data_IF_930391016546
#
_entry.id   IF_930391016546
#
_cell.length_a   1.000
_cell.length_b   1.000
_cell.length_c   1.000
_cell.angle_alpha   90.00
_cell.angle_beta   90.00
_cell.angle_gamma   90.00
#
_symmetry.space_group_name_H-M   'P 1'
#
loop_
_entity.id
_entity.type
_entity.pdbx_description
1 polymer ?
#
# COMPACT_ATOMS: atom_id res chain seq x y z
N UNK A 1 2.08 -19.59 22.91
CA UNK A 1 3.22 -19.58 22.00
C UNK A 1 2.59 -19.56 20.37
N UNK A 2 2.78 -17.94 20.40
CA UNK A 2 1.69 -17.70 19.39
C UNK A 2 1.73 -16.59 18.40
N UNK A 3 2.15 -16.19 17.37
CA UNK A 3 2.31 -15.14 16.57
C UNK A 3 3.37 -15.29 15.71
N UNK A 4 2.67 -14.96 14.45
CA UNK A 4 3.54 -14.93 13.17
C UNK A 4 5.00 -13.60 13.09
N UNK A 5 5.48 -13.92 14.68
CA UNK A 5 6.76 -12.54 14.60
C UNK A 5 6.42 -11.25 14.24
N UNK A 6 5.27 -10.77 14.21
CA UNK A 6 4.66 -9.40 13.27
C UNK A 6 4.04 -9.04 14.70
N UNK A 7 3.72 -9.14 15.83
CA UNK A 7 2.58 -9.01 16.86
C UNK A 7 1.40 -8.73 16.45
N UNK A 8 0.45 -9.03 15.47
CA UNK A 8 -0.37 -8.50 14.83
C UNK A 8 -1.54 -9.83 14.87
N UNK A 9 -2.23 -9.72 15.61
CA UNK A 9 -3.15 -11.35 15.47
C UNK A 9 -2.99 -12.11 17.06
N UNK A 10 -2.37 -11.60 17.93
CA UNK A 10 -2.08 -12.82 19.03
C UNK A 10 -3.22 -12.80 19.63
N UNK A 11 -2.99 -14.08 20.55
CA UNK A 11 -4.54 -14.16 21.34
C UNK A 11 -4.43 -12.70 23.06
N UNK A 12 -5.14 -12.54 22.78
CA UNK A 12 -5.39 -10.75 23.49
C UNK A 12 -5.02 -9.46 23.03
N UNK A 13 -4.82 -9.29 21.78
CA UNK A 13 -4.86 -8.18 21.08
C UNK A 13 -6.01 -7.64 20.90
N UNK A 14 -5.90 -5.84 21.27
CA UNK A 14 -6.63 -5.37 20.93
C UNK A 14 -7.43 -4.77 19.66
N UNK A 15 -8.88 -4.31 19.08
CA UNK A 15 -9.22 -4.92 17.69
C UNK A 15 -8.53 -3.70 16.92
N UNK A 16 -7.41 -2.33 17.69
CA UNK A 16 -6.96 -1.57 16.76
C UNK A 16 -5.59 -2.31 16.53
N UNK A 17 -5.08 -3.43 17.36
CA UNK A 17 -3.84 -4.25 17.08
C UNK A 17 -4.32 -4.96 15.79
N UNK A 18 -5.47 -5.97 16.05
CA UNK A 18 -5.52 -6.73 14.94
C UNK A 18 -6.48 -6.40 13.16
N UNK A 19 -6.38 -4.78 13.28
CA UNK A 19 -6.29 -4.10 12.25
C UNK A 19 -5.06 -3.51 10.91
N UNK A 20 -4.11 -3.69 11.80
CA UNK A 20 -2.89 -3.51 11.42
C UNK A 20 -2.51 -4.10 10.56
N UNK A 21 -2.09 -3.73 9.45
CA UNK A 21 -1.34 -4.91 8.30
C UNK A 21 -0.05 -4.47 7.66
N UNK A 22 1.19 -5.29 7.80
CA UNK A 22 2.44 -4.61 7.25
C UNK A 22 2.40 -4.23 5.57
N UNK A 23 3.00 -3.20 5.72
CA UNK A 23 3.11 -1.96 4.37
C UNK A 23 4.14 -3.62 3.37
N UNK A 24 3.22 -4.01 2.40
CA UNK A 24 3.58 -5.09 1.50
C UNK A 24 5.00 -4.45 0.63
N UNK A 25 5.77 -5.51 0.27
CA UNK A 25 6.92 -4.74 -0.58
C UNK A 25 6.65 -4.60 -1.82
N UNK A 26 6.72 -3.79 -2.42
CA UNK A 26 6.99 -3.32 -4.22
C UNK A 26 8.04 -4.25 -4.75
N UNK A 27 8.40 -5.40 -4.20
CA UNK A 27 8.62 -6.28 -5.23
C UNK A 27 8.10 -7.27 -5.92
N UNK A 28 8.45 -6.99 -7.31
CA UNK A 28 6.99 -8.12 -8.30
C UNK A 28 6.26 -7.38 -8.54
N UNK A 29 5.58 -6.27 -7.78
CA UNK A 29 4.46 -4.66 -7.88
C UNK A 29 3.60 -5.77 -9.64
N UNK A 30 4.44 -5.62 -10.49
CA UNK A 30 3.56 -6.06 -11.78
C UNK A 30 2.95 -7.40 -12.14
N UNK A 31 3.10 -7.57 -10.73
CA UNK A 31 2.42 -9.28 -10.87
C UNK A 31 1.45 -9.21 -10.02
N UNK A 32 1.03 -8.02 -9.28
CA UNK A 32 -0.04 -7.82 -8.85
C UNK A 32 -1.10 -7.31 -9.69
N UNK A 33 -2.24 -7.82 -9.06
CA UNK A 33 -3.96 -7.52 -10.25
C UNK A 33 -4.62 -6.37 -8.94
N UNK A 34 -4.81 -6.78 -7.90
CA UNK A 34 -5.48 -5.67 -6.93
C UNK A 34 -4.25 -5.08 -6.02
N UNK A 35 -4.70 -3.98 -5.48
CA UNK A 35 -4.20 -2.84 -4.86
C UNK A 35 -4.91 -2.29 -3.40
N UNK A 36 -4.27 -1.59 -2.40
CA UNK A 36 -4.84 -1.53 -1.00
C UNK A 36 -5.16 -2.68 -0.13
N UNK A 37 -5.46 -2.43 1.12
CA UNK A 37 -5.86 -3.21 2.02
C UNK A 37 -7.15 -4.28 1.90
N UNK A 38 -7.89 -3.33 1.07
CA UNK A 38 -9.10 -3.93 0.79
C UNK A 38 -9.37 -4.22 -0.87
N UNK A 39 -8.23 -4.22 -1.46
CA UNK A 39 -8.54 -4.94 -3.05
C UNK A 39 -8.92 -3.92 -3.63
N UNK A 40 -9.80 -2.74 -3.14
CA UNK A 40 -10.86 -2.35 -4.02
C UNK A 40 -10.72 -1.46 -5.48
N UNK A 41 -9.29 -1.86 -6.01
CA UNK A 41 -8.59 -0.99 -7.37
C UNK A 41 -7.37 -2.36 -7.85
N UNK A 42 -7.84 -1.83 -9.19
CA UNK A 42 -6.14 -2.46 -9.85
C UNK A 42 -5.34 -1.30 -10.71
N UNK A 43 -5.68 -0.07 -10.07
CA UNK A 43 -5.47 0.84 -10.87
C UNK A 43 -4.34 1.48 -9.88
N UNK A 44 -2.92 1.37 -10.51
CA UNK A 44 -1.21 2.28 -9.66
C UNK A 44 -1.92 3.31 -9.10
N UNK A 45 -2.30 4.45 -10.02
CA UNK A 45 -2.70 5.73 -9.98
C UNK A 45 -3.58 6.03 -9.23
N UNK A 46 -4.70 5.02 -9.14
CA UNK A 46 -5.62 5.27 -8.15
C UNK A 46 -5.21 5.23 -6.38
N UNK A 47 -4.46 3.76 -6.53
CA UNK A 47 -3.91 3.23 -5.27
C UNK A 47 -2.96 3.55 -4.56
N UNK A 48 -2.39 4.85 -5.47
CA UNK A 48 -1.70 6.00 -4.88
C UNK A 48 -2.54 7.03 -4.31
N UNK A 49 -3.23 7.67 -4.85
CA UNK A 49 -4.00 8.62 -4.70
C UNK A 49 -5.10 8.30 -3.48
N UNK A 50 -5.42 7.37 -3.46
CA UNK A 50 -6.56 7.03 -2.26
C UNK A 50 -5.98 6.08 -0.95
N UNK A 51 -4.30 6.37 -1.22
CA UNK A 51 -3.57 5.73 0.04
C UNK A 51 -4.15 6.37 1.51
N UNK A 52 -5.10 6.08 2.47
CA UNK A 52 -5.07 6.56 3.62
C UNK A 52 -3.84 6.41 4.59
N UNK A 53 -4.24 7.32 5.76
CA UNK A 53 -3.69 7.08 6.83
C UNK A 53 -2.20 6.77 6.50
N UNK A 54 -1.52 5.69 6.68
CA UNK A 54 0.47 5.53 7.02
C UNK A 54 0.67 6.37 6.05
N UNK A 55 0.02 5.85 4.51
CA UNK A 55 0.17 6.02 3.18
C UNK A 55 -0.30 7.78 2.31
N UNK A 56 -0.68 8.37 3.44
CA UNK A 56 -1.26 9.97 3.02
C UNK A 56 -0.38 10.46 2.67
N UNK A 57 0.78 10.52 3.17
CA UNK A 57 1.99 11.40 2.84
C UNK A 57 2.58 10.98 1.40
N UNK A 58 2.52 9.90 1.29
CA UNK A 58 2.66 9.43 -0.55
C UNK A 58 1.51 10.05 -1.37
N UNK A 59 0.37 9.69 -0.89
CA UNK A 59 -0.50 10.19 -1.59
C UNK A 59 -0.73 12.24 -1.84
N UNK A 60 -0.28 12.91 -0.74
CA UNK A 60 -0.16 13.81 -1.18
C UNK A 60 1.28 14.25 -1.82
N UNK A 61 2.21 13.73 -1.62
CA UNK A 61 3.42 13.74 -2.73
C UNK A 61 3.23 13.94 -3.77
N UNK A 62 2.76 12.42 -4.51
CA UNK A 62 2.21 11.94 -5.42
C UNK A 62 1.26 12.61 -6.40
N UNK A 63 0.04 13.29 -5.70
CA UNK A 63 -1.09 14.70 -6.22
C UNK A 63 -0.01 15.98 -6.54
N UNK A 64 0.93 16.73 -6.08
CA UNK A 64 1.85 17.20 -5.99
C UNK A 64 2.97 17.25 -7.29
N UNK A 65 3.11 16.04 -8.03
CA UNK A 65 3.76 15.75 -9.02
C UNK A 65 3.04 16.27 -10.41
N UNK A 66 4.15 17.10 -11.42
CA UNK A 66 3.66 17.23 -12.48
C UNK A 66 3.04 15.89 -13.47
N UNK A 67 2.15 16.31 -14.72
CA UNK A 67 1.49 14.78 -14.93
C UNK A 67 3.23 14.03 -15.68
N UNK A 68 4.59 14.56 -15.86
CA UNK A 68 5.71 14.02 -16.53
C UNK A 68 6.16 13.02 -15.49
N UNK A 69 6.42 13.63 -14.18
CA UNK A 69 7.27 13.20 -13.43
C UNK A 69 5.92 11.83 -12.56
N UNK A 70 4.79 11.92 -12.48
CA UNK A 70 3.45 11.17 -12.12
C UNK A 70 3.48 9.51 -13.31
N UNK A 71 3.71 10.05 -14.36
CA UNK A 71 3.79 8.98 -15.59
C UNK A 71 5.40 8.41 -15.64
N UNK A 72 6.55 8.84 -14.93
CA UNK A 72 7.52 8.28 -15.39
C UNK A 72 7.57 7.33 -13.49
N UNK A 73 7.21 7.92 -13.18
CA UNK A 73 6.52 7.18 -11.17
C UNK A 73 6.05 5.74 -11.83
N UNK A 74 4.42 6.01 -12.48
CA UNK A 74 4.10 4.86 -12.97
C UNK A 74 5.09 3.69 -13.63
N UNK A 75 5.47 4.14 -14.79
CA UNK A 75 6.15 3.50 -15.40
C UNK A 75 7.64 2.72 -14.97
N UNK A 76 8.20 3.48 -13.47
CA UNK A 76 9.11 2.46 -12.65
C UNK A 76 8.12 2.01 -11.98
N UNK A 77 6.80 2.00 -11.50
CA UNK A 77 6.15 0.86 -10.35
C UNK A 77 5.67 -0.48 -11.38
N UNK A 78 5.52 -0.21 -12.50
CA UNK A 78 5.46 -1.22 -13.20
C UNK A 78 6.44 -2.30 -14.06
N UNK A 79 7.77 -1.33 -13.93
CA UNK A 79 8.89 -2.53 -13.73
C UNK A 79 9.35 -2.91 -12.40
N UNK A 80 8.66 -2.79 -11.35
CA UNK A 80 9.08 -3.99 -9.97
C UNK A 80 8.37 -5.23 -10.21
#
# INVERSE_FOLDING_TARGET
>A
MDGLGDHIGNWGDTIPVTRRMRTAPLWGLRFRTLFLHDGRTNSLTTAITEHAGQGAAAAAAFNSLSSTSKSNLIAFLQSL
#
